data_IF_257431589018
#
_entry.id   IF_257431589018
#
_cell.length_a   1.000
_cell.length_b   1.000
_cell.length_c   1.000
_cell.angle_alpha   90.00
_cell.angle_beta   90.00
_cell.angle_gamma   90.00
#
_symmetry.space_group_name_H-M   'P 1'
#
loop_
_entity.id
_entity.type
_entity.pdbx_description
1 polymer ?
#
# COMPACT_ATOMS: atom_id res chain seq x y z
N UNK A 1 27.10 28.32 -2.16
CA UNK A 1 25.61 29.14 -1.92
C UNK A 1 24.64 28.34 -3.25
N UNK A 2 23.95 27.35 -3.03
CA UNK A 2 22.66 27.38 -3.17
C UNK A 2 21.94 26.52 -2.66
N UNK A 3 21.61 27.43 -1.19
CA UNK A 3 20.37 26.51 -0.69
C UNK A 3 19.14 25.60 -1.54
N UNK A 4 18.20 25.38 -0.95
CA UNK A 4 16.83 25.06 -1.28
C UNK A 4 17.02 23.19 -1.97
N UNK A 5 17.55 22.33 -1.30
CA UNK A 5 16.60 21.27 -1.69
C UNK A 5 15.86 21.15 -0.17
N UNK A 6 14.44 22.18 -0.45
CA UNK A 6 13.41 22.09 0.35
C UNK A 6 12.60 21.03 -0.61
N UNK A 7 13.25 19.29 0.04
CA UNK A 7 12.09 18.59 -0.49
C UNK A 7 10.67 18.38 0.14
N UNK A 8 10.16 18.81 -0.50
CA UNK A 8 8.35 18.62 -0.08
C UNK A 8 8.36 17.93 1.21
N UNK A 9 7.84 18.76 1.84
CA UNK A 9 7.41 17.90 3.16
C UNK A 9 6.10 17.61 3.38
N UNK A 10 6.08 16.47 3.10
CA UNK A 10 4.67 15.77 2.73
C UNK A 10 3.74 15.78 4.65
N UNK A 11 3.20 16.67 4.70
CA UNK A 11 2.49 17.31 6.05
C UNK A 11 1.28 15.91 5.62
N UNK A 12 1.07 14.66 6.25
CA UNK A 12 0.04 13.89 6.43
C UNK A 12 -1.04 14.73 6.94
N UNK A 13 -2.19 15.13 6.43
CA UNK A 13 -3.19 15.67 7.11
C UNK A 13 -4.29 14.79 7.74
N UNK A 14 -4.17 15.08 8.81
CA UNK A 14 -5.29 14.45 9.77
C UNK A 14 -6.80 14.64 9.55
N UNK A 15 -7.21 13.11 9.18
CA UNK A 15 -8.40 12.91 8.79
C UNK A 15 -9.75 13.94 9.72
N UNK A 16 -10.78 14.76 9.24
CA UNK A 16 -11.12 15.24 10.31
C UNK A 16 -12.31 14.24 10.62
N UNK A 17 -11.94 14.06 12.24
CA UNK A 17 -13.40 13.65 12.88
C UNK A 17 -14.49 13.34 12.28
N UNK A 18 -15.92 12.66 12.20
CA UNK A 18 -16.92 12.55 11.46
C UNK A 18 -16.82 11.04 10.86
N UNK A 19 -15.59 10.58 10.03
CA UNK A 19 -16.15 9.22 9.58
C UNK A 19 -16.06 8.16 10.70
N UNK A 20 -16.88 7.44 10.93
CA UNK A 20 -16.88 6.17 12.01
C UNK A 20 -15.43 5.93 12.74
N UNK A 21 -14.76 6.34 13.90
CA UNK A 21 -13.28 6.51 14.69
C UNK A 21 -12.39 5.12 13.82
N UNK A 22 -11.28 6.22 12.62
CA UNK A 22 -10.21 5.15 12.35
C UNK A 22 -9.54 4.40 13.33
N UNK A 23 -10.01 3.48 13.68
CA UNK A 23 -8.65 2.61 14.57
C UNK A 23 -7.41 2.91 14.48
N UNK A 24 -6.59 2.98 13.09
CA UNK A 24 -5.53 3.45 12.54
C UNK A 24 -5.05 5.00 12.19
N UNK A 25 -3.85 4.68 13.23
CA UNK A 25 -3.11 6.38 12.43
C UNK A 25 -1.78 6.15 11.71
N UNK A 26 -1.27 6.96 10.84
CA UNK A 26 0.03 6.73 10.10
C UNK A 26 1.20 6.55 10.98
N UNK A 27 1.35 5.52 11.90
CA UNK A 27 2.73 4.86 12.66
C UNK A 27 2.39 4.15 12.83
N UNK A 28 3.87 3.49 13.03
CA UNK A 28 3.84 1.88 12.80
C UNK A 28 3.60 0.96 14.09
N UNK A 29 3.18 1.66 15.35
CA UNK A 29 2.71 1.37 16.35
C UNK A 29 1.22 0.92 16.60
N UNK A 30 0.75 2.19 15.76
CA UNK A 30 -0.80 1.83 15.69
C UNK A 30 -1.10 0.83 14.55
N UNK A 31 -0.12 0.16 13.81
CA UNK A 31 -0.43 -1.01 12.49
C UNK A 31 -0.48 -2.03 13.32
N UNK A 32 0.27 -2.47 14.74
CA UNK A 32 0.54 -3.45 15.13
C UNK A 32 -0.73 -4.11 16.17
N UNK A 33 -1.57 -3.32 16.33
CA UNK A 33 -3.01 -3.52 16.74
C UNK A 33 -3.47 -4.51 15.55
N UNK A 34 -3.37 -4.66 14.12
CA UNK A 34 -4.52 -5.12 13.02
C UNK A 34 -4.24 -7.09 13.68
N UNK A 35 -5.08 -7.30 13.76
CA UNK A 35 -5.35 -9.02 14.27
C UNK A 35 -6.10 -9.55 12.62
N UNK A 36 -5.60 -10.72 11.99
CA UNK A 36 -6.22 -11.31 10.69
C UNK A 36 -7.34 -11.94 10.73
N UNK A 37 -8.48 -11.63 10.29
CA UNK A 37 -9.73 -12.29 10.53
C UNK A 37 -9.25 -13.74 10.36
N UNK A 38 -10.49 -14.57 11.26
CA UNK A 38 -10.57 -16.02 11.18
C UNK A 38 -10.49 -17.08 9.97
N UNK A 39 -11.59 -16.60 9.04
CA UNK A 39 -12.04 -17.07 8.23
C UNK A 39 -10.88 -16.80 6.59
N UNK A 40 -9.90 -15.82 6.73
CA UNK A 40 -8.56 -15.49 6.28
C UNK A 40 -7.42 -16.96 6.70
N UNK A 41 -7.31 -16.57 7.87
CA UNK A 41 -6.48 -17.60 8.63
C UNK A 41 -6.96 -19.28 8.20
N UNK A 42 -8.20 -19.71 7.77
CA UNK A 42 -8.83 -20.72 7.31
C UNK A 42 -8.82 -20.98 5.65
N UNK A 43 -8.57 -19.92 5.11
CA UNK A 43 -8.23 -20.20 3.79
C UNK A 43 -7.18 -20.47 3.78
N UNK A 44 -6.55 -22.07 4.14
CA UNK A 44 -4.90 -22.45 2.81
C UNK A 44 -4.78 -22.60 1.73
N UNK A 45 -5.68 -22.19 1.28
CA UNK A 45 -4.79 -22.20 -0.11
C UNK A 45 -5.71 -20.89 -0.68
N UNK A 46 -4.96 -20.17 -1.69
CA UNK A 46 -5.38 -18.96 -2.34
C UNK A 46 -4.62 -19.10 -3.84
N UNK A 47 -5.43 -18.54 -5.07
CA UNK A 47 -5.02 -18.25 -6.36
C UNK A 47 -4.92 -16.66 -6.29
N UNK A 48 -4.11 -16.49 -7.03
CA UNK A 48 -3.50 -14.61 -7.36
C UNK A 48 -3.38 -15.25 -8.67
N UNK A 49 -4.13 -13.99 -9.42
CA UNK A 49 -3.66 -14.09 -10.99
C UNK A 49 -3.40 -12.40 -10.87
N UNK A 50 -2.36 -12.13 -11.73
CA UNK A 50 -2.40 -11.21 -12.35
C UNK A 50 -2.39 -10.91 -13.76
N UNK A 51 -2.99 -9.41 -13.90
CA UNK A 51 -3.89 -9.28 -14.90
C UNK A 51 -4.32 -7.89 -15.47
N UNK A 52 -2.70 -7.66 -16.41
CA UNK A 52 -2.95 -5.78 -16.64
C UNK A 52 -1.74 -5.70 -18.04
N UNK A 53 -1.37 -4.40 -18.17
CA UNK A 53 -0.80 -4.37 -19.42
C UNK A 53 0.25 -4.91 -19.52
N UNK A 54 1.09 -5.58 -18.65
CA UNK A 54 1.84 -6.09 -18.52
C UNK A 54 2.42 -7.63 -19.55
N UNK A 55 0.99 -7.75 -19.02
CA UNK A 55 0.37 -9.46 -19.47
C UNK A 55 0.44 -9.29 -21.03
N UNK A 56 0.13 -8.06 -22.09
CA UNK A 56 -0.19 -8.03 -23.34
C UNK A 56 1.26 -8.71 -24.21
N UNK A 57 2.68 -8.67 -23.51
CA UNK A 57 3.96 -8.81 -24.18
C UNK A 57 3.94 -10.09 -23.70
N UNK A 58 3.14 -10.58 -22.79
CA UNK A 58 3.70 -12.43 -22.60
C UNK A 58 4.92 -12.12 -21.94
N UNK A 59 6.29 -11.85 -21.88
CA UNK A 59 6.94 -11.39 -21.30
C UNK A 59 7.40 -10.90 -19.83
N UNK A 60 6.53 -11.47 -19.07
CA UNK A 60 7.05 -11.72 -17.68
C UNK A 60 6.46 -10.17 -17.08
N UNK A 61 6.47 -9.71 -15.59
CA UNK A 61 6.43 -8.76 -15.08
C UNK A 61 7.56 -7.53 -15.00
N UNK A 62 8.25 -7.49 -15.56
CA UNK A 62 9.40 -6.45 -16.12
C UNK A 62 9.26 -6.13 -17.50
N UNK A 63 8.45 -6.13 -18.28
CA UNK A 63 8.54 -5.66 -20.02
C UNK A 63 8.56 -4.44 -19.91
N UNK A 64 8.40 -3.60 -18.79
CA UNK A 64 8.22 -2.21 -19.08
C UNK A 64 9.70 -2.05 -18.87
N UNK A 65 10.42 -2.62 -17.53
CA UNK A 65 11.47 -2.42 -17.19
C UNK A 65 12.91 -1.70 -18.08
N UNK A 66 12.79 -3.07 -19.14
CA UNK A 66 13.85 -2.85 -20.53
C UNK A 66 13.42 -2.39 -21.52
N UNK A 67 12.39 -1.38 -21.79
CA UNK A 67 11.80 -0.64 -22.90
C UNK A 67 12.19 0.80 -22.68
#
# INVERSE_FOLDING_TARGET
>A
MDSERDGCKLELATAPEGRGAIPFQPTWDSLVQYQTPEWFRDAKFGLWAHRGPQCQPERGDRYARGM
#
